data_IF_881740879763
#
_entry.id   IF_881740879763
#
_cell.length_a   1.000
_cell.length_b   1.000
_cell.length_c   1.000
_cell.angle_alpha   90.00
_cell.angle_beta   90.00
_cell.angle_gamma   90.00
#
_symmetry.space_group_name_H-M   'P 1'
#
loop_
_entity.id
_entity.type
_entity.pdbx_description
1 polymer ?
#
# COMPACT_ATOMS: atom_id res chain seq x y z
N UNK A 1 -51.69 -26.21 -3.94
CA UNK A 1 -50.72 -26.20 -2.72
C UNK A 1 -49.04 -26.57 -2.96
N UNK A 2 -48.35 -26.65 -4.23
CA UNK A 2 -47.06 -27.44 -4.69
C UNK A 2 -45.91 -27.41 -3.72
N UNK A 3 -45.97 -28.36 -3.05
CA UNK A 3 -44.79 -28.90 -2.10
C UNK A 3 -43.64 -28.62 -2.82
N UNK A 4 -42.34 -27.70 -2.94
CA UNK A 4 -41.18 -27.79 -2.86
C UNK A 4 -40.34 -28.98 -2.13
N UNK A 5 -39.69 -30.04 -2.80
CA UNK A 5 -39.50 -31.07 -2.09
C UNK A 5 -38.18 -30.66 -2.80
N UNK A 6 -36.94 -29.67 -1.41
CA UNK A 6 -35.83 -29.59 -1.13
C UNK A 6 -35.09 -31.12 -1.25
N UNK A 7 -34.54 -31.43 -2.10
CA UNK A 7 -33.25 -32.24 -2.08
C UNK A 7 -32.28 -31.85 -1.53
N UNK A 8 -32.01 -32.28 -0.37
CA UNK A 8 -30.56 -32.80 0.14
C UNK A 8 -29.36 -32.99 -0.66
N UNK A 9 -28.28 -32.38 -1.81
CA UNK A 9 -27.57 -32.88 -2.66
C UNK A 9 -26.52 -33.20 -1.49
N UNK A 10 -26.01 -34.15 -1.16
CA UNK A 10 -24.34 -34.46 -0.86
C UNK A 10 -24.04 -33.45 -1.74
N UNK A 11 -23.31 -32.63 -0.97
CA UNK A 11 -22.25 -31.66 -1.76
C UNK A 11 -20.95 -32.58 -1.78
N UNK A 12 -21.55 -32.71 -3.59
CA UNK A 12 -20.23 -33.81 -3.96
C UNK A 12 -18.82 -32.86 -4.38
N UNK A 13 -17.61 -32.80 -4.06
CA UNK A 13 -16.57 -31.65 -4.58
C UNK A 13 -16.99 -31.59 -6.35
N UNK A 14 -16.77 -30.11 -6.64
CA UNK A 14 -17.07 -30.11 -8.34
C UNK A 14 -15.98 -30.69 -9.00
N UNK A 15 -15.98 -32.01 -9.61
CA UNK A 15 -14.95 -32.56 -10.32
C UNK A 15 -13.95 -31.58 -10.76
N UNK A 16 -12.49 -31.70 -11.37
CA UNK A 16 -11.46 -30.46 -11.83
C UNK A 16 -11.51 -30.65 -13.38
N UNK A 17 -12.01 -30.78 -13.92
CA UNK A 17 -12.88 -31.30 -15.50
C UNK A 17 -13.77 -30.58 -15.62
N UNK A 18 -14.61 -30.18 -14.33
CA UNK A 18 -15.75 -29.09 -14.26
C UNK A 18 -15.24 -27.47 -13.87
N UNK A 19 -13.81 -27.55 -13.16
CA UNK A 19 -13.35 -25.93 -12.76
C UNK A 19 -13.23 -25.53 -13.41
N UNK A 20 -13.96 -24.26 -14.01
CA UNK A 20 -13.88 -22.85 -14.32
C UNK A 20 -12.84 -22.09 -13.57
N UNK A 21 -11.82 -21.87 -14.14
CA UNK A 21 -10.85 -20.69 -13.76
C UNK A 21 -11.51 -19.73 -14.54
N UNK A 22 -11.48 -18.55 -13.76
CA UNK A 22 -11.89 -17.20 -14.06
C UNK A 22 -10.76 -17.13 -14.90
N UNK A 23 -10.95 -16.27 -16.24
CA UNK A 23 -9.88 -15.80 -17.20
C UNK A 23 -9.58 -14.43 -16.35
N UNK A 24 -8.40 -14.27 -15.94
CA UNK A 24 -7.99 -13.23 -15.25
C UNK A 24 -7.97 -11.55 -16.31
N UNK A 25 -9.59 -11.29 -16.85
CA UNK A 25 -10.00 -10.61 -17.71
C UNK A 25 -8.89 -9.23 -17.37
N UNK A 26 -8.37 -8.33 -18.08
CA UNK A 26 -8.05 -6.66 -17.87
C UNK A 26 -9.71 -6.67 -17.15
N UNK A 27 -8.82 -5.20 -15.98
CA UNK A 27 -10.29 -4.61 -15.59
C UNK A 27 -10.77 -3.99 -16.57
N UNK A 28 -11.99 -3.92 -16.67
CA UNK A 28 -12.94 -3.07 -17.26
C UNK A 28 -12.43 -1.85 -17.34
N UNK A 29 -12.47 -1.11 -18.36
CA UNK A 29 -12.05 0.39 -18.44
C UNK A 29 -13.26 1.51 -17.59
N UNK A 30 -14.25 0.65 -17.50
CA UNK A 30 -15.49 1.19 -16.34
C UNK A 30 -14.59 1.59 -15.08
N UNK A 31 -13.94 0.57 -14.49
CA UNK A 31 -13.51 0.73 -13.09
C UNK A 31 -12.16 0.88 -13.35
N UNK A 32 -11.50 1.47 -14.40
CA UNK A 32 -9.86 1.86 -15.01
C UNK A 32 -9.72 3.46 -14.19
N UNK A 33 -8.98 3.65 -12.62
CA UNK A 33 -8.30 5.21 -12.73
C UNK A 33 -7.87 5.85 -13.68
N UNK A 34 -8.71 6.66 -14.19
CA UNK A 34 -7.62 7.47 -15.05
C UNK A 34 -7.23 9.11 -14.34
N UNK A 35 -5.87 8.89 -14.25
CA UNK A 35 -5.54 10.51 -13.69
C UNK A 35 -5.30 11.52 -14.83
N UNK A 36 -6.06 12.29 -14.82
CA UNK A 36 -6.45 13.41 -15.46
C UNK A 36 -5.49 14.42 -14.66
N UNK A 37 -4.08 14.79 -14.95
CA UNK A 37 -3.37 15.38 -14.09
C UNK A 37 -2.80 16.69 -14.94
N UNK A 38 -3.88 17.52 -14.85
CA UNK A 38 -3.92 19.25 -15.82
C UNK A 38 -2.75 19.98 -14.51
N UNK A 39 -1.59 20.28 -15.18
CA UNK A 39 -0.37 21.15 -15.25
C UNK A 39 0.47 20.83 -13.98
N UNK A 40 1.22 21.00 -13.48
CA UNK A 40 2.10 20.22 -12.40
C UNK A 40 1.67 20.60 -10.94
N UNK A 41 1.67 19.15 -10.15
CA UNK A 41 0.53 19.20 -8.99
C UNK A 41 1.57 19.82 -7.96
N UNK A 42 2.95 19.99 -7.94
CA UNK A 42 3.79 20.48 -7.45
C UNK A 42 4.62 22.03 -7.12
N UNK A 43 3.06 22.63 -8.57
CA UNK A 43 3.68 24.22 -8.46
C UNK A 43 2.91 25.04 -7.34
N UNK A 44 2.36 24.87 -6.51
CA UNK A 44 2.09 25.59 -4.93
C UNK A 44 3.09 25.49 -4.20
N UNK A 45 4.06 24.06 -4.29
CA UNK A 45 4.69 23.79 -3.31
C UNK A 45 5.52 23.99 -2.94
N UNK A 46 6.52 24.72 -1.61
CA UNK A 46 7.22 25.37 -1.03
C UNK A 46 8.57 24.95 -1.39
N UNK A 47 9.68 25.11 -2.11
CA UNK A 47 10.97 24.82 -1.74
C UNK A 47 11.35 24.28 -0.53
N UNK A 48 11.61 23.42 -0.12
CA UNK A 48 12.44 22.95 1.14
C UNK A 48 13.87 23.05 0.71
N UNK A 49 14.75 23.57 1.58
CA UNK A 49 16.45 23.51 2.26
C UNK A 49 16.75 21.58 1.93
N UNK A 50 17.53 21.24 1.32
CA UNK A 50 18.10 20.13 1.05
C UNK A 50 18.78 20.37 2.57
N UNK A 51 19.29 20.83 2.98
CA UNK A 51 19.82 20.78 4.35
C UNK A 51 19.41 20.93 5.22
N UNK A 52 18.75 19.89 6.61
CA UNK A 52 18.21 21.28 7.49
C UNK A 52 19.40 21.26 8.47
N UNK A 53 18.80 22.08 9.29
CA UNK A 53 19.62 22.39 10.78
C UNK A 53 20.09 21.28 11.70
N UNK A 54 21.01 21.36 12.14
CA UNK A 54 21.74 20.28 13.39
C UNK A 54 20.57 20.23 13.74
N UNK A 55 20.38 18.73 14.63
CA UNK A 55 19.84 18.26 15.73
C UNK A 55 20.11 19.30 16.84
N UNK A 56 18.78 19.51 17.45
CA UNK A 56 18.74 20.27 18.72
C UNK A 56 17.86 19.42 20.06
N UNK A 57 17.74 18.67 20.76
CA UNK A 57 16.88 18.32 22.23
C UNK A 57 16.14 19.57 22.52
N UNK A 58 14.93 19.42 21.95
CA UNK A 58 13.89 19.99 21.84
C UNK A 58 12.25 19.14 22.88
N UNK A 59 11.84 19.62 23.34
CA UNK A 59 10.63 18.85 24.12
C UNK A 59 10.81 17.61 24.78
N UNK A 60 10.01 16.51 23.43
CA UNK A 60 9.72 15.38 23.72
C UNK A 60 11.24 14.22 23.50
N UNK A 61 12.25 14.84 22.40
CA UNK A 61 12.78 14.18 21.90
C UNK A 61 14.50 14.91 22.56
N UNK A 62 14.77 13.73 23.72
CA UNK A 62 16.05 13.97 24.06
C UNK A 62 17.52 13.51 23.17
N UNK A 63 18.47 14.02 23.92
CA UNK A 63 19.82 13.71 23.09
C UNK A 63 20.08 11.94 23.13
N UNK A 64 19.66 11.47 24.59
CA UNK A 64 19.60 9.98 24.63
C UNK A 64 18.55 8.98 23.66
N UNK A 65 17.45 9.28 23.14
CA UNK A 65 16.80 8.85 22.09
C UNK A 65 17.15 9.35 20.93
N UNK A 66 17.89 10.27 20.65
CA UNK A 66 18.74 10.60 19.17
C UNK A 66 19.68 9.68 19.53
N UNK A 67 20.41 9.27 20.28
CA UNK A 67 21.55 8.29 20.14
C UNK A 67 21.28 7.18 19.82
N UNK A 68 20.32 6.48 20.42
CA UNK A 68 19.13 5.29 20.42
C UNK A 68 18.79 5.19 19.14
N UNK A 69 18.37 6.27 18.64
CA UNK A 69 18.07 6.58 17.15
C UNK A 69 19.36 6.03 16.32
N UNK A 70 20.21 6.53 16.29
CA UNK A 70 21.54 6.54 15.69
C UNK A 70 21.93 5.10 15.38
N UNK A 71 22.26 4.99 16.76
CA UNK A 71 22.47 3.06 17.17
C UNK A 71 21.91 2.11 16.39
N UNK A 72 20.54 2.14 16.78
CA UNK A 72 19.68 1.42 16.10
C UNK A 72 19.82 1.48 14.31
N UNK A 73 19.59 2.19 13.63
CA UNK A 73 19.57 2.77 12.40
C UNK A 73 21.14 2.54 11.60
N UNK A 74 21.99 2.42 12.17
CA UNK A 74 23.49 2.33 11.62
C UNK A 74 23.71 0.97 10.19
N UNK A 75 22.60 1.09 9.72
CA UNK A 75 22.77 0.37 8.57
C UNK A 75 22.38 0.73 7.34
N UNK A 76 22.69 2.61 7.32
CA UNK A 76 22.88 3.30 6.37
C UNK A 76 21.00 3.77 5.95
N UNK A 77 20.46 3.29 6.97
CA UNK A 77 18.89 3.44 6.59
C UNK A 77 18.50 5.51 6.60
N UNK A 78 18.82 5.86 5.31
CA UNK A 78 18.19 7.46 5.46
C UNK A 78 19.82 8.16 5.26
N UNK A 79 20.65 7.44 5.10
CA UNK A 79 21.96 8.14 4.65
C UNK A 79 22.40 8.09 3.25
N UNK A 80 22.40 9.34 2.59
CA UNK A 80 22.53 9.01 0.76
C UNK A 80 23.58 8.09 0.43
N UNK A 81 23.60 7.16 -0.64
CA UNK A 81 24.36 6.95 -1.18
C UNK A 81 25.22 7.82 -2.00
N UNK A 82 26.73 7.59 -1.14
CA UNK A 82 27.36 8.42 -1.82
C UNK A 82 27.94 8.62 -3.44
#
# INVERSE_FOLDING_TARGET
VATFAQAKSKKKYKPVALKTRPVLGSLPDKFRIVRDIKGDPLATERKLSPNPPPFKPEGRYTAERAENTDKLHNDGLLLPTE
#
